data_IF_521299188602
#
_entry.id   IF_521299188602
#
_cell.length_a   1.000
_cell.length_b   1.000
_cell.length_c   1.000
_cell.angle_alpha   90.00
_cell.angle_beta   90.00
_cell.angle_gamma   90.00
#
_symmetry.space_group_name_H-M   'P 1'
#
loop_
_entity.id
_entity.type
_entity.pdbx_description
1 polymer ?
#
# COMPACT_ATOMS: atom_id res chain seq x y z
N UNK A 1 -25.32 -25.36 31.61
CA UNK A 1 -23.94 -25.97 30.61
C UNK A 1 -23.52 -24.50 30.15
N UNK A 2 -22.31 -23.87 30.89
CA UNK A 2 -22.01 -22.82 30.16
C UNK A 2 -21.20 -22.59 28.54
N UNK A 3 -21.35 -22.14 27.71
CA UNK A 3 -20.47 -22.50 26.58
C UNK A 3 -19.76 -21.73 26.82
N UNK A 4 -18.67 -22.31 26.06
CA UNK A 4 -17.00 -21.38 26.47
C UNK A 4 -16.77 -20.18 25.62
N UNK A 5 -16.94 -19.42 26.27
CA UNK A 5 -16.50 -17.82 25.67
C UNK A 5 -15.16 -18.51 24.98
N UNK A 6 -15.16 -18.82 23.88
CA UNK A 6 -14.08 -19.02 22.55
C UNK A 6 -13.72 -17.43 22.59
N UNK A 7 -13.05 -16.82 22.77
CA UNK A 7 -12.63 -15.16 22.99
C UNK A 7 -11.85 -15.78 20.93
N UNK A 8 -12.20 -15.69 20.23
CA UNK A 8 -11.84 -15.97 18.99
C UNK A 8 -10.81 -14.69 18.85
N UNK A 9 -9.67 -15.22 18.86
CA UNK A 9 -8.37 -14.31 18.37
C UNK A 9 -8.65 -13.25 17.29
N UNK A 10 -9.26 -12.17 17.53
CA UNK A 10 -9.74 -10.96 16.55
C UNK A 10 -8.59 -10.59 15.64
N UNK A 11 -7.55 -10.57 16.02
CA UNK A 11 -6.39 -10.64 15.04
C UNK A 11 -6.03 -11.27 13.86
N UNK A 12 -6.11 -11.22 12.75
CA UNK A 12 -5.88 -11.62 11.42
C UNK A 12 -4.88 -12.47 11.85
N UNK A 13 -4.29 -13.66 10.79
CA UNK A 13 -2.77 -14.35 10.76
C UNK A 13 -1.71 -13.39 10.76
N UNK A 14 -0.71 -13.69 11.51
CA UNK A 14 0.51 -13.06 12.14
C UNK A 14 1.51 -13.27 10.49
N UNK A 15 1.76 -14.97 10.01
CA UNK A 15 2.04 -14.88 9.09
C UNK A 15 1.55 -13.76 7.85
N UNK A 16 -0.12 -14.02 7.55
CA UNK A 16 -0.38 -13.38 6.40
C UNK A 16 -0.24 -12.12 6.69
N UNK A 17 0.18 -11.35 7.82
CA UNK A 17 0.16 -9.45 7.96
C UNK A 17 1.25 -9.47 7.73
N UNK A 18 3.05 -10.44 8.65
CA UNK A 18 4.20 -10.17 8.00
C UNK A 18 5.02 -10.30 6.52
N UNK A 19 3.99 -11.02 5.60
CA UNK A 19 4.50 -11.15 4.28
C UNK A 19 4.19 -10.13 3.60
N UNK A 20 2.92 -9.54 3.78
CA UNK A 20 2.16 -8.11 2.64
C UNK A 20 2.88 -7.35 3.88
N UNK A 21 3.10 -6.96 4.97
CA UNK A 21 3.87 -6.02 6.00
C UNK A 21 5.16 -5.94 4.97
N UNK A 22 5.88 -7.18 4.92
CA UNK A 22 7.34 -6.82 4.53
C UNK A 22 7.31 -6.40 3.16
N UNK A 23 6.49 -7.24 2.73
CA UNK A 23 6.58 -6.83 0.75
C UNK A 23 6.71 -5.45 0.60
N UNK A 24 5.19 -4.86 1.37
CA UNK A 24 5.42 -3.06 0.82
C UNK A 24 6.04 -2.27 1.79
N UNK A 25 6.69 -3.21 2.97
CA UNK A 25 8.18 -2.17 3.76
C UNK A 25 9.15 -1.90 2.88
N UNK A 26 9.85 -3.11 2.13
CA UNK A 26 10.56 -2.89 1.49
C UNK A 26 10.41 -2.15 0.06
N UNK A 27 9.32 -2.10 -0.38
CA UNK A 27 8.96 -1.09 -1.30
C UNK A 27 8.90 0.32 -1.10
N UNK A 28 8.80 0.82 -0.09
CA UNK A 28 8.54 1.70 0.77
C UNK A 28 9.82 2.55 1.02
N UNK A 29 10.76 1.44 1.24
CA UNK A 29 12.53 1.57 1.77
C UNK A 29 13.00 1.94 0.44
N UNK A 30 12.89 1.02 -0.55
CA UNK A 30 13.25 1.39 -1.92
C UNK A 30 12.80 2.45 -2.56
N UNK A 31 11.89 3.44 -2.24
CA UNK A 31 11.57 4.98 -2.80
C UNK A 31 12.26 5.39 -2.24
N UNK A 32 12.25 5.44 -0.65
CA UNK A 32 13.18 6.52 -0.11
C UNK A 32 14.83 6.34 -0.49
N UNK A 33 15.19 5.09 -0.51
CA UNK A 33 16.70 4.72 -0.81
C UNK A 33 16.86 5.81 -2.14
N UNK A 34 16.02 5.71 -3.12
CA UNK A 34 15.58 6.21 -4.54
C UNK A 34 15.28 7.48 -4.56
N UNK A 35 15.46 8.26 -3.83
CA UNK A 35 14.44 9.38 -3.94
C UNK A 35 14.24 10.81 -4.65
N UNK A 36 15.32 10.89 -4.81
CA UNK A 36 15.57 11.81 -6.01
C UNK A 36 14.89 11.16 -7.01
N UNK A 37 15.34 10.00 -8.00
CA UNK A 37 14.76 9.38 -9.19
C UNK A 37 13.34 9.11 -9.29
N UNK A 38 12.43 8.97 -7.58
CA UNK A 38 11.55 9.01 -8.09
C UNK A 38 10.48 10.33 -7.87
N UNK A 39 11.37 11.45 -7.27
CA UNK A 39 10.56 12.24 -7.44
C UNK A 39 10.71 12.76 -9.13
N UNK A 40 11.83 12.67 -9.60
CA UNK A 40 11.89 13.01 -11.03
C UNK A 40 10.75 11.93 -12.19
N UNK A 41 11.03 10.98 -11.54
CA UNK A 41 9.60 10.23 -12.69
C UNK A 41 8.35 10.64 -12.28
N UNK A 42 8.11 10.82 -10.74
CA UNK A 42 6.83 11.90 -10.83
C UNK A 42 6.37 13.01 -11.05
N UNK A 43 7.23 13.92 -11.38
CA UNK A 43 7.30 15.19 -11.66
C UNK A 43 6.93 15.04 -12.89
N UNK A 44 8.01 13.55 -13.96
CA UNK A 44 7.71 14.06 -15.70
C UNK A 44 6.31 13.05 -15.62
N UNK A 45 5.45 12.71 -14.59
CA UNK A 45 4.41 12.35 -14.99
C UNK A 45 2.92 13.48 -14.14
N UNK A 46 4.06 14.55 -14.27
CA UNK A 46 2.62 15.45 -13.77
C UNK A 46 2.52 15.90 -12.20
N UNK A 47 3.30 15.33 -11.23
CA UNK A 47 2.46 14.93 -10.06
C UNK A 47 2.85 16.72 -9.61
N UNK A 48 2.13 16.75 -9.36
CA UNK A 48 2.09 18.46 -8.37
C UNK A 48 2.97 18.03 -7.22
N UNK A 49 3.75 19.66 -6.86
CA UNK A 49 4.60 19.41 -5.28
C UNK A 49 5.16 17.51 -6.00
N UNK A 50 5.57 17.31 -6.33
CA UNK A 50 6.45 15.90 -6.29
C UNK A 50 7.90 15.66 -5.08
N UNK A 51 8.05 16.71 -4.87
CA UNK A 51 9.41 17.02 -3.62
C UNK A 51 8.73 16.77 -2.54
N UNK A 52 7.72 17.16 -2.21
CA UNK A 52 6.79 17.00 -0.82
C UNK A 52 6.18 15.42 -1.28
N UNK A 53 5.24 15.27 -2.08
CA UNK A 53 4.58 14.38 -2.16
C UNK A 53 4.92 12.90 -2.30
N UNK A 54 5.99 12.84 -3.29
CA UNK A 54 6.94 11.26 -2.71
C UNK A 54 7.55 10.96 -1.79
N UNK A 55 8.15 11.78 -0.81
CA UNK A 55 8.85 11.54 0.73
C UNK A 55 7.12 10.96 1.33
N UNK A 56 6.58 11.59 1.49
CA UNK A 56 5.24 12.07 2.39
C UNK A 56 4.52 10.48 1.88
N UNK A 57 4.30 10.04 0.59
CA UNK A 57 3.91 8.67 0.25
C UNK A 57 4.44 7.59 0.86
N UNK A 58 5.94 7.62 -0.01
CA UNK A 58 6.82 6.66 0.61
C UNK A 58 6.70 6.82 2.45
N UNK A 59 6.15 7.62 3.44
CA UNK A 59 6.71 7.27 4.50
C UNK A 59 5.13 7.11 5.40
N UNK A 60 4.22 6.96 4.05
CA UNK A 60 2.55 6.88 4.67
C UNK A 60 2.30 5.12 4.47
N UNK A 61 3.35 4.75 3.32
CA UNK A 61 3.42 3.14 3.02
C UNK A 61 4.09 2.73 3.92
N UNK A 62 5.33 3.08 4.02
CA UNK A 62 5.92 2.46 5.40
C UNK A 62 5.29 2.21 6.57
N UNK A 63 4.98 3.85 7.12
CA UNK A 63 4.24 3.66 8.84
C UNK A 63 2.84 2.65 8.13
N UNK A 64 2.44 2.88 7.47
CA UNK A 64 1.13 1.75 7.25
C UNK A 64 1.57 0.13 7.25
N UNK A 65 2.76 -0.47 6.24
CA UNK A 65 3.25 -2.00 6.15
C UNK A 65 3.61 -1.62 7.67
N UNK A 66 4.47 -1.39 8.55
CA UNK A 66 5.00 -1.23 9.69
C UNK A 66 3.46 -1.77 10.73
N UNK A 67 2.91 -0.79 10.38
CA UNK A 67 1.54 -0.75 11.34
C UNK A 67 0.67 -1.77 11.06
N UNK A 68 0.43 -2.40 10.06
CA UNK A 68 0.02 -3.62 9.74
C UNK A 68 0.80 -4.83 10.28
N UNK A 69 2.08 -5.04 9.83
CA UNK A 69 2.78 -6.06 10.67
C UNK A 69 2.70 -6.28 11.76
N UNK A 70 2.69 -5.58 12.87
CA UNK A 70 2.69 -5.35 14.22
C UNK A 70 1.13 -5.26 15.07
N UNK A 71 0.13 -4.98 13.90
CA UNK A 71 -1.29 -4.79 13.99
C UNK A 71 -1.46 -3.89 14.72
N UNK A 72 -0.88 -2.53 14.83
CA UNK A 72 -1.04 -1.41 15.76
C UNK A 72 -1.79 -0.28 14.90
N UNK A 73 -2.76 0.33 15.59
CA UNK A 73 -3.31 1.33 14.87
C UNK A 73 -4.23 0.30 13.60
N UNK A 74 -5.18 -0.57 13.36
CA UNK A 74 -5.04 -1.47 12.27
C UNK A 74 -5.79 -0.67 11.01
N UNK A 75 -6.68 0.06 11.32
CA UNK A 75 -7.87 1.06 10.58
C UNK A 75 -7.06 1.74 10.12
N UNK A 76 -6.09 2.74 10.88
CA UNK A 76 -5.20 4.05 10.50
C UNK A 76 -4.12 3.20 9.20
N UNK A 77 -3.82 2.30 9.62
CA UNK A 77 -2.18 0.96 9.03
C UNK A 77 -2.90 1.02 7.41
N UNK A 78 -4.10 0.64 7.36
CA UNK A 78 -4.58 -0.33 6.38
C UNK A 78 -5.16 0.88 5.51
N UNK A 79 -6.08 1.61 6.14
CA UNK A 79 -6.25 2.92 5.30
C UNK A 79 -5.58 3.79 4.46
N UNK A 80 -4.20 3.55 5.45
CA UNK A 80 -3.26 4.21 4.66
C UNK A 80 -2.26 4.13 3.48
N UNK A 81 -2.32 2.67 3.72
CA UNK A 81 -1.88 1.93 2.61
C UNK A 81 -2.72 1.55 1.24
N UNK A 82 -4.37 1.58 1.64
CA UNK A 82 -5.12 1.86 0.47
C UNK A 82 -4.86 3.50 -0.13
N UNK A 83 -5.00 4.41 0.75
CA UNK A 83 -4.83 5.92 0.47
C UNK A 83 -3.45 6.03 -0.55
N UNK A 84 -2.51 5.29 -0.18
CA UNK A 84 -1.10 5.22 -0.89
C UNK A 84 -1.13 4.51 -2.26
N UNK A 85 -1.99 3.57 -2.42
CA UNK A 85 -2.11 3.06 -3.92
C UNK A 85 -3.20 3.42 -4.75
N UNK A 86 -4.36 4.08 -3.90
CA UNK A 86 -5.58 4.52 -4.48
C UNK A 86 -5.18 5.94 -5.19
N UNK A 87 -4.01 6.43 -4.93
CA UNK A 87 -3.82 8.32 -5.31
C UNK A 87 -2.47 8.19 -6.39
N UNK A 88 -1.48 6.93 -6.04
CA UNK A 88 -0.43 6.89 -6.37
C UNK A 88 -0.78 6.20 -8.19
N UNK A 89 -1.59 4.67 -8.06
CA UNK A 89 -1.56 3.98 -9.21
C UNK A 89 -2.36 4.65 -10.16
N UNK A 90 -2.91 5.32 -10.28
CA UNK A 90 -4.13 5.90 -11.61
C UNK A 90 -3.29 7.21 -12.48
N UNK A 91 -2.39 7.60 -11.60
CA UNK A 91 -1.17 8.51 -11.96
C UNK A 91 0.00 8.00 -12.53
N UNK A 92 0.78 6.98 -11.53
CA UNK A 92 2.13 6.27 -12.24
C UNK A 92 1.62 5.39 -13.12
N UNK A 93 0.73 4.49 -13.00
CA UNK A 93 0.41 3.79 -13.83
C UNK A 93 -0.43 3.72 -14.45
N UNK A 94 -0.94 4.71 -15.23
CA UNK A 94 -2.00 5.00 -16.33
C UNK A 94 -1.93 4.71 -17.97
N UNK A 95 -2.08 3.52 -17.40
CA UNK A 95 -1.74 2.53 -19.08
C UNK A 95 -2.67 2.91 -20.10
N UNK A 96 -3.62 3.64 -20.09
CA UNK A 96 -4.35 3.87 -21.02
C UNK A 96 -3.94 5.27 -21.71
N UNK A 97 -2.68 6.04 -20.87
CA UNK A 97 -2.07 7.02 -21.73
C UNK A 97 -0.71 6.85 -22.01
N UNK A 98 -0.04 5.80 -22.32
CA UNK A 98 1.49 5.48 -22.49
C UNK A 98 0.89 4.89 -24.29
N UNK A 99 2.10 4.61 -24.56
CA UNK A 99 2.38 3.94 -26.07
C UNK A 99 1.92 2.84 -25.84
N UNK A 100 1.89 2.23 -27.17
CA UNK A 100 1.77 0.47 -27.22
C UNK A 100 3.09 -0.20 -26.71
N UNK A 101 4.21 0.55 -26.50
CA UNK A 101 5.44 -0.45 -26.17
C UNK A 101 5.34 -0.78 -24.85
N UNK A 102 5.35 0.42 -23.67
CA UNK A 102 4.93 0.59 -22.85
C UNK A 102 3.75 -0.19 -21.82
N UNK A 103 2.30 0.33 -22.73
CA UNK A 103 1.20 -0.21 -22.32
C UNK A 103 1.48 -1.57 -21.45
N UNK A 104 1.52 -2.74 -21.77
CA UNK A 104 1.93 -4.05 -21.12
C UNK A 104 2.12 -3.86 -19.31
N UNK A 105 3.39 -3.72 -19.68
CA UNK A 105 4.25 -3.13 -18.21
C UNK A 105 3.24 -2.48 -17.08
N UNK A 106 2.38 -1.29 -17.71
CA UNK A 106 2.44 0.03 -16.80
C UNK A 106 0.62 -1.00 -16.63
N UNK A 107 -0.20 -1.55 -17.36
CA UNK A 107 -1.31 -2.42 -16.94
C UNK A 107 -0.85 -3.61 -16.13
N UNK A 108 0.01 -4.04 -15.80
CA UNK A 108 0.74 -5.23 -15.22
C UNK A 108 1.04 -4.56 -13.37
N UNK A 109 1.67 -3.62 -13.93
CA UNK A 109 1.94 -2.81 -12.32
C UNK A 109 0.62 -2.30 -12.03
N UNK A 110 -0.45 -1.17 -12.64
CA UNK A 110 -1.53 -1.01 -12.04
C UNK A 110 -2.51 -1.87 -11.77
N UNK A 111 -2.62 -3.62 -12.15
CA UNK A 111 -3.27 -4.67 -11.70
C UNK A 111 -2.32 -5.43 -10.43
N UNK A 112 -1.19 -5.26 -10.15
CA UNK A 112 -0.64 -5.32 -9.15
C UNK A 112 -0.69 -4.78 -7.97
N UNK A 113 -1.09 -3.30 -8.28
CA UNK A 113 -1.42 -2.57 -7.06
C UNK A 113 -3.00 -2.29 -6.75
N UNK A 114 -3.33 -2.86 -7.67
CA UNK A 114 -5.20 -2.80 -7.39
C UNK A 114 -6.06 -4.23 -6.52
N UNK A 115 -4.60 -5.31 -6.74
CA UNK A 115 -4.41 -6.58 -5.97
C UNK A 115 -3.66 -6.63 -4.30
N UNK A 116 -3.11 -5.55 -4.26
CA UNK A 116 -2.20 -5.15 -3.11
C UNK A 116 -3.46 -4.07 -2.28
N UNK A 117 -4.35 -2.97 -3.12
CA UNK A 117 -5.37 -2.29 -2.13
C UNK A 117 -6.55 -3.33 -1.90
N UNK A 118 -6.78 -4.34 -2.83
CA UNK A 118 -7.82 -5.40 -2.02
C UNK A 118 -7.57 -6.04 -1.14
N UNK A 119 -6.32 -6.23 -1.11
CA UNK A 119 -5.76 -7.25 0.84
C UNK A 119 -5.88 -6.02 1.59
N UNK A 120 -5.40 -4.99 1.04
CA UNK A 120 -5.24 -3.78 2.57
C UNK A 120 -6.72 -3.56 2.72
N UNK A 121 -7.47 -3.58 1.62
CA UNK A 121 -8.94 -3.21 2.31
C UNK A 121 -9.59 -4.45 3.04
N UNK A 122 -9.46 -5.57 3.12
CA UNK A 122 -9.66 -7.21 3.97
C UNK A 122 -8.90 -6.69 5.10
N UNK A 123 -7.80 -6.32 5.14
CA UNK A 123 -7.22 -5.99 6.35
C UNK A 123 -7.99 -4.81 7.13
N UNK A 124 -8.55 -3.62 6.46
CA UNK A 124 -9.38 -2.70 7.21
C UNK A 124 -10.48 -3.09 7.59
N UNK A 125 -11.58 -4.17 6.92
CA UNK A 125 -12.72 -4.69 7.00
C UNK A 125 -12.82 -5.02 8.27
N UNK A 126 -11.34 -6.37 8.60
CA UNK A 126 -11.56 -7.08 9.64
C UNK A 126 -11.31 -6.11 10.53
N UNK A 127 -10.39 -5.12 10.72
CA UNK A 127 -9.72 -4.07 11.53
C UNK A 127 -10.95 -3.38 12.87
N UNK A 128 -12.40 -2.88 11.39
CA UNK A 128 -13.44 -2.42 11.88
C UNK A 128 -14.59 -3.41 12.43
N UNK A 129 -14.24 -4.93 12.26
CA UNK A 129 -15.08 -5.84 12.90
C UNK A 129 -14.55 -6.19 14.48
N UNK A 130 -13.49 -5.53 14.74
CA UNK A 130 -12.88 -5.55 16.04
C UNK A 130 -13.22 -4.07 17.17
#
# INVERSE_FOLDING_TARGET
>A
MSEPDSNVDSTPSRFGRLLFATGLAVLAVRNLTNLEGRIAYADAKGVPFANNLVPAASGLLLGGSVGIGLWRLPKLSAGSVIAFFAGVTPVMHDFWNVDSESRGEELTSFLQNLALIGAAVAFFKRAREN
#
